data_IF_844439085030
#
_entry.id   IF_844439085030
#
_cell.length_a   1.000
_cell.length_b   1.000
_cell.length_c   1.000
_cell.angle_alpha   90.00
_cell.angle_beta   90.00
_cell.angle_gamma   90.00
#
_symmetry.space_group_name_H-M   'P 1'
#
loop_
_entity.id
_entity.type
_entity.pdbx_description
1 polymer ?
#
# COMPACT_ATOMS: atom_id res chain seq x y z
N UNK A 1 10.51 -10.00 -17.72
CA UNK A 1 10.06 -10.37 -16.46
C UNK A 1 8.93 -10.28 -16.30
N UNK A 2 7.92 -11.05 -15.64
CA UNK A 2 6.19 -10.98 -15.44
C UNK A 2 6.20 -10.06 -14.05
N UNK A 3 5.12 -9.94 -14.27
CA UNK A 3 4.33 -9.14 -12.47
C UNK A 3 4.91 -9.59 -11.30
N UNK A 4 4.94 -11.63 -11.65
CA UNK A 4 5.60 -12.13 -10.35
C UNK A 4 7.19 -11.75 -9.67
N UNK A 5 7.91 -11.01 -10.37
CA UNK A 5 9.13 -10.59 -9.71
C UNK A 5 9.06 -9.30 -8.99
N UNK A 6 8.32 -8.31 -8.89
CA UNK A 6 8.00 -6.90 -8.28
C UNK A 6 7.71 -7.34 -7.55
N UNK A 7 6.35 -8.35 -7.17
CA UNK A 7 6.02 -9.42 -5.70
C UNK A 7 7.15 -9.54 -5.10
N UNK A 8 7.79 -10.57 -5.74
CA UNK A 8 8.63 -11.12 -5.18
C UNK A 8 9.88 -10.22 -3.94
N UNK A 9 10.15 -9.27 -4.89
CA UNK A 9 11.07 -8.53 -4.32
C UNK A 9 10.36 -7.62 -3.19
N UNK A 10 9.42 -6.99 -3.50
CA UNK A 10 8.86 -5.91 -2.44
C UNK A 10 8.30 -7.02 -1.31
N UNK A 11 7.94 -7.91 -0.94
CA UNK A 11 7.43 -8.90 -0.51
C UNK A 11 8.91 -9.59 0.51
N UNK A 12 9.76 -9.90 -0.32
CA UNK A 12 11.10 -9.98 0.45
C UNK A 12 11.65 -8.77 1.14
N UNK A 13 11.79 -8.16 0.62
CA UNK A 13 11.96 -6.26 1.24
C UNK A 13 11.28 -6.19 2.87
N UNK A 14 9.99 -6.12 2.52
CA UNK A 14 9.30 -6.03 3.85
C UNK A 14 9.40 -7.52 5.23
N UNK A 15 9.64 -8.64 4.46
CA UNK A 15 9.20 -9.54 5.23
C UNK A 15 10.77 -9.42 6.17
N UNK A 16 12.27 -8.69 5.34
CA UNK A 16 13.47 -8.55 5.71
C UNK A 16 13.14 -7.40 7.21
N UNK A 17 12.32 -6.57 7.18
CA UNK A 17 12.12 -5.89 8.14
C UNK A 17 10.78 -6.01 9.00
N UNK A 18 10.56 -7.37 9.09
CA UNK A 18 9.70 -8.30 9.99
C UNK A 18 8.16 -7.42 9.67
N UNK A 19 8.14 -7.09 8.63
CA UNK A 19 6.12 -6.99 7.90
C UNK A 19 6.05 -8.62 7.91
N UNK A 20 5.32 -8.99 9.03
CA UNK A 20 4.00 -10.98 8.64
C UNK A 20 3.60 -10.43 7.03
N UNK A 21 4.19 -11.64 6.34
CA UNK A 21 3.41 -11.76 5.02
C UNK A 21 2.86 -12.85 5.00
N UNK A 22 1.71 -13.23 4.43
CA UNK A 22 0.59 -14.24 4.55
C UNK A 22 1.39 -15.21 3.35
N UNK A 23 1.29 -16.62 3.59
CA UNK A 23 1.56 -17.84 2.91
C UNK A 23 0.72 -17.73 1.67
N UNK A 24 1.14 -17.46 0.72
CA UNK A 24 0.81 -17.81 -1.16
C UNK A 24 -0.33 -18.94 -1.01
N UNK A 25 -1.49 -18.80 -0.76
CA UNK A 25 -2.69 -20.08 -0.98
C UNK A 25 -2.18 -20.53 -2.13
N UNK A 26 -1.30 -21.76 -2.02
CA UNK A 26 -1.43 -23.05 -2.98
C UNK A 26 -2.59 -23.61 -3.12
N UNK A 27 -3.18 -23.01 -4.00
CA UNK A 27 -4.40 -23.47 -4.85
C UNK A 27 -3.89 -25.20 -4.95
N UNK A 28 -4.55 -26.01 -4.86
CA UNK A 28 -4.46 -27.40 -4.39
C UNK A 28 -3.02 -28.16 -4.76
N UNK A 29 -3.10 -28.31 -3.15
CA UNK A 29 -1.97 -29.32 -2.80
C UNK A 29 -3.19 -30.18 -2.07
N UNK A 30 -3.00 -31.52 -2.96
CA UNK A 30 -4.61 -32.55 -2.28
C UNK A 30 -4.07 -33.47 -1.10
N UNK A 31 -2.82 -32.81 -0.36
CA UNK A 31 -2.76 -33.65 0.86
C UNK A 31 -2.73 -33.22 2.47
N UNK A 32 -3.35 -31.84 2.77
CA UNK A 32 -3.22 -31.18 3.87
C UNK A 32 -4.63 -30.80 4.11
N UNK A 33 -5.02 -32.00 4.81
CA UNK A 33 -6.07 -31.92 5.95
C UNK A 33 -6.02 -31.33 7.08
N UNK A 34 -5.62 -30.25 7.46
CA UNK A 34 -5.20 -28.75 8.06
C UNK A 34 -5.85 -27.66 7.12
N UNK A 35 -6.92 -27.26 6.92
CA UNK A 35 -7.36 -26.12 6.36
C UNK A 35 -7.19 -25.10 7.34
N UNK A 36 -6.06 -24.19 7.29
CA UNK A 36 -5.98 -23.37 8.14
C UNK A 36 -7.31 -22.45 7.83
N UNK A 37 -7.74 -21.80 8.91
CA UNK A 37 -8.76 -20.39 8.30
C UNK A 37 -7.72 -19.67 7.90
N UNK A 38 -8.11 -19.39 6.71
CA UNK A 38 -7.67 -17.49 6.58
C UNK A 38 -9.27 -16.74 6.29
N UNK A 39 -8.93 -16.03 7.26
CA UNK A 39 -9.80 -14.48 6.89
C UNK A 39 -9.26 -13.68 6.10
N UNK A 40 -10.39 -13.48 4.99
CA UNK A 40 -9.92 -12.45 4.66
C UNK A 40 -11.18 -11.14 5.11
N UNK A 41 -10.04 -9.81 4.89
CA UNK A 41 -10.86 -8.05 5.42
C UNK A 41 -12.15 -7.82 4.56
N UNK A 42 -11.80 -8.24 3.48
CA UNK A 42 -12.94 -7.93 2.32
C UNK A 42 -12.29 -6.53 1.85
N UNK A 43 -11.71 -5.43 2.30
CA UNK A 43 -11.23 -4.15 2.34
C UNK A 43 -9.18 -4.33 1.66
N UNK A 44 -8.93 -3.22 0.78
CA UNK A 44 -7.83 -2.64 0.84
C UNK A 44 -7.65 -1.32 1.71
N UNK A 45 -6.42 -1.28 2.39
CA UNK A 45 -5.76 -0.49 3.39
C UNK A 45 -5.07 0.37 2.01
N UNK A 46 -5.64 1.61 1.81
CA UNK A 46 -5.34 2.95 0.83
C UNK A 46 -3.92 4.00 1.88
N UNK A 47 -3.34 4.23 1.54
CA UNK A 47 -2.33 5.05 2.24
C UNK A 47 -2.30 6.37 1.30
N UNK A 48 -2.46 7.51 1.16
CA UNK A 48 -2.35 8.79 0.24
C UNK A 48 -1.22 9.68 1.19
N UNK A 49 -0.11 9.64 0.52
CA UNK A 49 1.20 10.67 1.08
C UNK A 49 1.54 11.63 0.41
N UNK A 50 0.12 12.49 -0.33
CA UNK A 50 -0.24 13.57 -0.73
C UNK A 50 -1.97 13.64 -0.82
N UNK A 51 -2.48 15.14 -0.83
CA UNK A 51 -3.38 15.70 -0.99
C UNK A 51 -4.08 15.78 -2.33
N UNK A 52 -5.16 14.84 -2.49
CA UNK A 52 -5.25 14.55 -3.62
C UNK A 52 -7.52 15.11 -3.79
N UNK A 53 -7.80 15.64 -3.14
CA UNK A 53 -8.74 16.49 -2.81
C UNK A 53 -8.61 18.22 -3.43
N UNK A 54 -9.40 18.63 -4.30
CA UNK A 54 -9.75 20.21 -4.86
C UNK A 54 -10.21 21.11 -4.27
N UNK A 55 -9.42 22.18 -4.01
CA UNK A 55 -10.43 23.21 -3.23
C UNK A 55 -10.09 23.20 -1.72
N UNK A 56 -9.26 22.44 -1.40
CA UNK A 56 -8.83 22.27 0.21
C UNK A 56 -7.70 23.39 0.41
N UNK A 57 -8.10 24.54 1.10
CA UNK A 57 -7.12 25.63 1.24
C UNK A 57 -6.53 25.22 2.67
N UNK A 58 -5.49 25.39 2.74
CA UNK A 58 -4.74 25.54 4.43
C UNK A 58 -5.55 26.94 5.43
N UNK A 59 -5.23 26.76 6.34
CA UNK A 59 -5.32 28.44 7.16
C UNK A 59 -4.75 29.26 6.96
N UNK A 60 -3.13 29.00 6.41
CA UNK A 60 -2.39 29.77 5.61
C UNK A 60 -2.60 29.95 4.15
N UNK A 61 -3.80 29.92 3.39
CA UNK A 61 -4.42 30.41 2.10
C UNK A 61 -3.76 29.33 1.20
N UNK A 62 -2.73 28.53 1.31
CA UNK A 62 -2.23 27.21 0.95
C UNK A 62 -3.30 26.02 -0.25
N UNK A 63 -3.15 26.18 -1.25
CA UNK A 63 -3.78 24.89 -1.85
C UNK A 63 -3.29 23.81 -1.67
N UNK A 64 -3.72 22.70 -0.93
CA UNK A 64 -3.43 22.00 -0.75
C UNK A 64 -3.04 20.51 -1.93
N UNK A 65 -3.69 21.09 -3.09
CA UNK A 65 -4.22 19.73 -4.43
C UNK A 65 -2.81 19.24 -4.47
N UNK A 66 -2.76 18.26 -4.39
CA UNK A 66 -1.11 17.89 -4.65
C UNK A 66 -0.16 17.42 -4.04
N UNK A 67 -0.24 18.34 -2.82
CA UNK A 67 0.79 18.38 -2.01
C UNK A 67 1.29 17.34 -1.16
N UNK A 68 2.55 16.88 -1.26
CA UNK A 68 2.78 15.95 -0.02
C UNK A 68 3.19 16.10 0.80
N UNK A 69 2.65 15.02 1.71
CA UNK A 69 1.91 15.14 3.36
C UNK A 69 2.74 14.49 4.08
N UNK A 70 3.59 15.73 5.55
CA UNK A 70 4.17 14.92 6.62
C UNK A 70 3.40 13.26 6.93
N UNK A 71 2.31 13.62 7.23
CA UNK A 71 1.12 12.44 8.05
C UNK A 71 0.29 12.31 6.91
N UNK A 72 0.31 10.58 6.56
CA UNK A 72 0.03 10.22 5.49
C UNK A 72 -1.54 9.92 6.00
N UNK A 73 -2.24 10.06 5.07
CA UNK A 73 -4.11 10.05 4.95
C UNK A 73 -4.37 8.13 4.80
N UNK A 74 -5.00 7.58 5.78
CA UNK A 74 -5.26 6.46 5.45
C UNK A 74 -6.76 5.94 5.05
N UNK A 75 -7.41 5.48 4.13
CA UNK A 75 -8.71 5.01 4.24
C UNK A 75 -9.05 3.83 3.61
N UNK A 76 -10.46 3.11 3.50
CA UNK A 76 -10.47 2.02 3.31
C UNK A 76 -11.42 1.61 2.28
N UNK A 77 -10.86 0.86 1.19
CA UNK A 77 -12.03 0.81 0.03
C UNK A 77 -12.26 -1.29 0.31
N UNK A 78 -13.45 -1.27 0.15
CA UNK A 78 -14.03 -2.51 0.00
C UNK A 78 -13.97 -3.15 -1.74
N UNK A 79 -13.47 -4.25 -1.71
CA UNK A 79 -12.70 -5.15 -2.73
C UNK A 79 -13.45 -4.58 -4.01
N UNK A 80 -15.04 -5.02 -3.46
CA UNK A 80 -16.13 -4.64 -4.77
C UNK A 80 -16.74 -2.96 -4.69
N UNK A 81 -15.99 -2.04 -4.09
CA UNK A 81 -16.66 -0.61 -4.06
C UNK A 81 -15.25 0.16 -4.52
N UNK A 82 -15.90 1.10 -5.01
CA UNK A 82 -14.96 2.23 -5.46
C UNK A 82 -14.90 3.76 -4.25
N UNK A 83 -15.80 3.26 -3.09
CA UNK A 83 -16.46 4.27 -2.34
C UNK A 83 -15.23 3.95 -0.87
N UNK A 84 -14.33 5.28 -0.33
CA UNK A 84 -13.32 5.03 0.44
C UNK A 84 -14.27 5.15 1.78
N UNK A 85 -14.16 4.18 2.85
CA UNK A 85 -14.42 4.03 3.96
C UNK A 85 -13.40 4.50 5.35
N UNK A 86 -13.82 4.77 6.46
CA UNK A 86 -13.39 5.17 7.65
C UNK A 86 -13.15 3.94 8.61
N UNK A 87 -12.39 4.56 9.81
CA UNK A 87 -12.60 3.75 10.92
C UNK A 87 -14.21 3.25 11.52
N UNK A 88 -14.82 3.62 11.44
CA UNK A 88 -16.38 3.64 11.91
C UNK A 88 -16.85 3.01 11.44
N UNK A 89 -16.89 3.42 9.94
CA UNK A 89 -17.99 1.93 8.78
C UNK A 89 -17.31 0.88 8.65
N UNK A 90 -16.09 0.70 9.17
CA UNK A 90 -14.80 -0.85 9.29
C UNK A 90 -15.64 -1.59 10.52
N UNK A 91 -15.98 -0.88 11.53
CA UNK A 91 -16.30 -1.13 12.89
C UNK A 91 -17.82 -1.33 13.11
N UNK A 92 -18.32 -0.74 12.25
CA UNK A 92 -19.95 -0.76 12.74
C UNK A 92 -20.36 -1.79 11.22
N UNK A 93 -19.93 -1.84 10.49
CA UNK A 93 -19.80 -2.95 9.52
C UNK A 93 -19.57 -4.56 9.68
N UNK A 94 -18.80 -4.63 10.68
CA UNK A 94 -18.43 -5.69 11.39
C UNK A 94 -17.27 -6.14 10.41
N UNK A 95 -16.69 -5.39 9.86
CA UNK A 95 -15.78 -5.86 8.73
C UNK A 95 -14.51 -6.53 9.78
N UNK A 96 -14.36 -5.95 10.70
CA UNK A 96 -12.97 -6.37 11.58
C UNK A 96 -13.02 -6.02 13.00
N UNK A 97 -12.14 -6.49 14.06
CA UNK A 97 -12.31 -5.62 15.68
C UNK A 97 -11.81 -4.76 15.56
N UNK A 98 -12.13 -4.44 16.46
CA UNK A 98 -11.10 -2.69 16.76
C UNK A 98 -9.13 -3.43 16.82
N UNK A 99 -9.11 -4.69 17.72
CA UNK A 99 -7.82 -4.70 17.89
C UNK A 99 -7.01 -5.14 16.30
N UNK A 100 -7.75 -5.95 15.71
CA UNK A 100 -7.53 -6.13 14.11
C UNK A 100 -7.11 -4.78 12.84
N UNK A 101 -8.01 -4.18 13.38
CA UNK A 101 -8.22 -2.92 12.94
C UNK A 101 -6.41 -2.18 13.12
N UNK A 102 -6.51 -2.08 14.51
CA UNK A 102 -5.23 -1.38 14.89
C UNK A 102 -4.18 -1.90 14.34
N UNK A 103 -3.82 -3.56 14.38
CA UNK A 103 -3.00 -4.34 13.94
C UNK A 103 -2.66 -3.88 12.38
N UNK A 104 -4.20 -3.66 11.58
CA UNK A 104 -4.01 -3.33 9.80
C UNK A 104 -3.11 -1.93 10.07
N UNK A 105 -3.96 -1.01 10.46
CA UNK A 105 -3.31 0.27 10.64
C UNK A 105 -1.49 0.42 11.06
N UNK A 106 -1.29 -0.04 12.22
CA UNK A 106 0.60 -0.31 12.40
C UNK A 106 1.04 -1.09 11.06
N UNK A 107 0.64 -1.88 10.86
CA UNK A 107 1.21 -2.63 9.82
C UNK A 107 1.18 -1.74 8.31
N UNK A 108 0.01 -1.12 7.92
CA UNK A 108 -0.29 -0.28 7.00
C UNK A 108 1.19 0.46 6.97
N UNK A 109 0.87 1.36 8.33
CA UNK A 109 1.76 2.27 8.32
C UNK A 109 3.29 2.17 7.95
N UNK A 110 3.61 0.71 8.52
CA UNK A 110 5.27 0.43 8.87
C UNK A 110 5.53 -0.15 7.21
N UNK A 111 4.81 -0.57 6.52
CA UNK A 111 4.84 -0.92 5.21
C UNK A 111 5.05 0.54 4.09
N UNK A 112 4.43 1.59 4.42
CA UNK A 112 4.76 2.72 3.64
C UNK A 112 5.89 3.78 4.54
N UNK A 113 6.00 3.42 6.08
CA UNK A 113 7.10 4.12 5.99
C UNK A 113 8.90 3.15 5.69
N UNK A 114 8.63 2.64 5.70
CA UNK A 114 9.77 1.07 4.46
C UNK A 114 9.74 1.65 3.07
N UNK A 115 8.64 1.83 2.67
CA UNK A 115 8.29 1.48 1.03
C UNK A 115 8.54 3.45 0.64
N UNK A 116 8.30 4.55 0.94
CA UNK A 116 8.54 6.14 0.87
C UNK A 116 10.22 6.14 0.64
N UNK A 117 10.84 5.47 1.56
CA UNK A 117 12.47 5.78 1.69
C UNK A 117 13.07 5.09 0.80
N UNK A 118 12.27 3.93 0.36
CA UNK A 118 12.57 3.36 -0.87
C UNK A 118 12.78 3.88 -2.24
N UNK A 119 11.26 4.26 -2.24
CA UNK A 119 11.28 4.70 -3.40
C UNK A 119 11.78 6.48 -3.59
N UNK A 120 11.84 7.04 -2.63
CA UNK A 120 12.58 8.67 -2.91
C UNK A 120 14.02 8.12 -2.93
N UNK A 121 14.58 7.34 -2.62
CA UNK A 121 16.71 6.97 -3.07
C UNK A 121 16.36 6.57 -4.22
N UNK A 122 15.42 6.34 -4.99
CA UNK A 122 15.05 5.82 -6.75
C UNK A 122 14.18 7.45 -7.63
N UNK A 123 14.65 8.48 -7.27
CA UNK A 123 13.79 9.52 -7.81
C UNK A 123 12.56 9.00 -7.92
N UNK A 124 11.70 8.40 -6.92
CA UNK A 124 10.43 8.52 -7.22
C UNK A 124 9.68 8.98 -5.85
N UNK A 125 8.30 9.61 -6.12
CA UNK A 125 7.72 9.51 -4.84
C UNK A 125 6.46 8.71 -4.54
N UNK A 126 5.90 8.02 -3.78
CA UNK A 126 5.26 7.53 -3.57
C UNK A 126 3.95 8.63 -2.69
N UNK A 127 2.72 8.46 -3.86
CA UNK A 127 1.93 9.09 -3.48
C UNK A 127 0.53 8.31 -3.00
N UNK A 128 0.43 6.94 -3.05
CA UNK A 128 -0.12 5.68 -2.62
C UNK A 128 0.30 4.69 -2.75
N UNK A 129 -0.29 3.97 -1.41
CA UNK A 129 -0.03 2.81 -1.51
C UNK A 129 -1.27 1.99 -0.72
N UNK A 130 -1.54 0.79 -1.22
CA UNK A 130 -2.74 -0.03 -1.49
C UNK A 130 -2.33 -1.29 -0.69
N UNK A 131 -2.65 -1.70 0.31
CA UNK A 131 -2.37 -3.29 0.81
C UNK A 131 -3.37 -3.45 1.05
N UNK A 132 -3.34 -5.15 1.50
CA UNK A 132 -4.54 -6.18 1.04
C UNK A 132 -4.34 -7.06 2.95
N UNK A 133 -4.92 -7.18 3.67
CA UNK A 133 -4.48 -7.76 4.66
C UNK A 133 -5.56 -9.19 5.12
N UNK A 134 -4.97 -9.65 5.33
CA UNK A 134 -5.41 -11.20 6.01
C UNK A 134 -5.36 -11.89 7.40
N UNK A 135 -6.39 -12.18 8.22
CA UNK A 135 -5.72 -13.04 9.31
C UNK A 135 -5.71 -14.27 8.92
N UNK A 136 -4.63 -15.13 9.80
CA UNK A 136 -4.33 -16.29 9.62
C UNK A 136 -4.10 -16.84 11.37
N UNK A 137 -4.28 -17.55 11.76
CA UNK A 137 -4.27 -18.26 13.10
C UNK A 137 -4.38 -17.28 14.23
N UNK A 138 -5.25 -16.42 13.68
CA UNK A 138 -5.64 -14.91 14.82
C UNK A 138 -4.32 -13.72 14.70
N UNK A 139 -3.54 -13.98 13.60
CA UNK A 139 -2.56 -13.09 13.17
C UNK A 139 -3.03 -12.35 12.48
N UNK A 140 -2.95 -10.88 11.61
CA UNK A 140 -3.07 -10.17 10.77
C UNK A 140 -1.47 -10.20 10.41
N UNK A 141 -1.81 -10.38 8.79
CA UNK A 141 -0.44 -10.75 7.79
C UNK A 141 -0.94 -10.03 6.72
N UNK A 142 -0.06 -9.22 5.36
CA UNK A 142 0.14 -8.60 4.34
C UNK A 142 -0.09 -9.88 3.60
N UNK A 143 -1.12 -9.42 2.77
CA UNK A 143 -1.61 -10.59 1.18
C UNK A 143 -0.54 -11.34 0.40
N UNK A 144 -0.10 -12.03 -0.01
CA UNK A 144 0.88 -12.38 -0.84
C UNK A 144 0.37 -12.27 -2.16
N UNK A 145 -0.46 -11.02 -2.70
CA UNK A 145 -0.79 -11.05 -3.55
C UNK A 145 -0.58 -9.92 -4.58
N UNK A 146 0.18 -9.04 -3.79
CA UNK A 146 0.86 -7.69 -4.25
C UNK A 146 1.71 -7.34 -5.67
N UNK A 147 0.97 -6.35 -6.22
CA UNK A 147 1.55 -6.02 -7.54
C UNK A 147 1.25 -4.50 -7.90
N UNK A 148 2.00 -4.12 -9.06
CA UNK A 148 2.06 -2.98 -9.53
C UNK A 148 0.60 -1.77 -9.39
N UNK A 149 -0.33 -2.40 -9.67
CA UNK A 149 -1.34 -1.59 -9.12
C UNK A 149 -1.49 -1.03 -7.49
N UNK A 150 -0.69 -1.20 -6.82
CA UNK A 150 -1.44 -0.77 -5.03
C UNK A 150 -0.05 0.60 -4.83
N UNK A 151 0.47 0.64 -6.05
CA UNK A 151 1.09 1.76 -5.99
C UNK A 151 1.01 2.79 -6.69
N UNK A 152 1.22 4.29 -6.62
CA UNK A 152 1.06 5.40 -7.14
C UNK A 152 2.46 6.28 -7.18
N UNK A 153 3.00 6.07 -8.36
CA UNK A 153 4.30 6.55 -8.41
C UNK A 153 4.54 7.99 -8.93
N UNK A 154 5.61 9.19 -8.42
CA UNK A 154 5.70 10.00 -9.53
C UNK A 154 7.19 10.49 -9.73
N UNK A 155 7.93 10.78 -10.69
CA UNK A 155 9.24 10.68 -11.03
C UNK A 155 9.12 12.64 -9.09
N UNK A 156 10.53 12.19 -9.05
CA UNK A 156 10.86 13.39 -7.90
C UNK A 156 11.21 14.88 -8.99
N UNK A 157 11.02 14.76 -10.38
CA UNK A 157 11.04 15.96 -11.26
C UNK A 157 9.93 17.06 -11.52
N UNK A 158 8.57 15.80 -11.09
CA UNK A 158 7.66 16.23 -11.17
C UNK A 158 6.61 17.29 -9.94
N UNK A 159 8.06 16.95 -8.66
CA UNK A 159 7.47 17.61 -7.63
C UNK A 159 8.09 19.46 -7.78
N UNK A 160 7.44 20.39 -7.13
CA UNK A 160 7.93 21.43 -6.95
C UNK A 160 8.58 21.82 -5.69
N UNK A 161 9.42 23.05 -5.69
CA UNK A 161 9.76 23.42 -4.03
C UNK A 161 9.21 23.21 -3.42
N UNK A 162 7.69 23.79 -3.45
CA UNK A 162 6.49 23.44 -2.51
C UNK A 162 5.93 22.09 -2.36
N UNK A 163 6.43 20.88 -2.82
CA UNK A 163 5.71 19.28 -2.88
C UNK A 163 4.95 19.21 -3.35
N UNK A 164 4.42 19.94 -4.48
CA UNK A 164 3.42 20.10 -5.06
C UNK A 164 3.68 19.07 -6.08
N UNK A 165 2.79 18.04 -6.49
CA UNK A 165 2.85 17.36 -7.81
C UNK A 165 2.52 17.53 -9.22
N UNK A 166 3.13 17.93 -10.02
CA UNK A 166 2.56 18.18 -11.29
C UNK A 166 1.93 16.39 -11.96
N UNK A 167 1.16 16.15 -12.31
CA UNK A 167 0.02 15.17 -13.02
C UNK A 167 0.92 14.49 -14.24
N UNK A 168 1.92 13.83 -13.97
CA UNK A 168 2.56 12.66 -14.69
C UNK A 168 2.47 11.25 -14.13
N UNK A 169 0.96 10.52 -14.23
CA UNK A 169 1.33 9.10 -13.70
C UNK A 169 2.13 8.63 -14.42
N UNK A 170 3.22 8.34 -14.11
CA UNK A 170 4.05 6.70 -13.94
C UNK A 170 3.48 5.45 -13.73
N UNK A 171 2.82 5.33 -15.01
CA UNK A 171 2.08 4.26 -15.17
C UNK A 171 3.17 2.58 -15.67
N UNK A 172 4.25 3.51 -16.17
CA UNK A 172 5.15 2.25 -16.57
C UNK A 172 5.91 1.66 -15.95
N UNK A 173 5.38 0.48 -15.20
CA UNK A 173 5.75 -0.50 -14.71
C UNK A 173 7.52 -0.98 -15.09
N UNK A 174 7.36 -1.50 -16.81
CA UNK A 174 8.66 -1.56 -16.79
C UNK A 174 10.01 -0.55 -16.39
N UNK A 175 9.88 0.20 -16.15
CA UNK A 175 10.83 1.59 -15.53
C UNK A 175 11.05 1.17 -14.35
N UNK A 176 9.91 0.49 -13.00
CA UNK A 176 10.25 0.18 -12.06
C UNK A 176 11.03 -1.14 -11.79
N UNK A 177 10.93 -2.02 -13.08
CA UNK A 177 11.20 -3.24 -13.29
C UNK A 177 12.88 -3.14 -13.48
N UNK A 178 13.22 -2.14 -14.63
CA UNK A 178 14.24 -1.88 -15.60
C UNK A 178 15.30 -1.29 -14.44
N UNK A 179 14.70 -0.70 -13.28
CA UNK A 179 15.30 0.23 -12.51
C UNK A 179 15.69 -0.77 -11.07
N UNK A 180 14.74 -1.43 -10.39
CA UNK A 180 15.21 -2.85 -9.97
C UNK A 180 16.27 -4.14 -10.58
N UNK A 181 16.50 -4.05 -12.01
CA UNK A 181 17.61 -4.76 -12.30
C UNK A 181 18.93 -3.94 -12.40
N UNK A 182 19.12 -2.84 -11.90
CA UNK A 182 20.36 -2.01 -12.11
C UNK A 182 21.07 -2.26 -10.87
N UNK A 183 20.15 -2.35 -9.61
CA UNK A 183 21.34 -2.33 -8.44
C UNK A 183 21.80 -3.90 -7.88
N UNK A 184 22.18 -4.45 -9.32
CA UNK A 184 22.89 -5.99 -9.44
C UNK A 184 23.75 -6.45 -10.06
N UNK A 185 24.45 -5.36 -10.36
CA UNK A 185 25.33 -5.31 -11.01
C UNK A 185 26.95 -4.76 -10.02
#
# INVERSE_FOLDING_TARGET
MSENNVYSFIAGYLKEYKIPVGRQSAENSPNTNKTLKIKEFGFFVRIKNHFDIKGVISPEGINLFNKIVELPVISYIPVNSKTELNNSHLIAGNLCSVDELRSIEKLAVKCNSLLRPYFLRRNHHLLQLELYFISELGSVQLKPDFNSKQFLLTGTENVSDNYIVKRNKITDINSIINYLKADDN
#
